data_IF_149372554772
#
_entry.id   IF_149372554772
#
_cell.length_a   1.000
_cell.length_b   1.000
_cell.length_c   1.000
_cell.angle_alpha   90.00
_cell.angle_beta   90.00
_cell.angle_gamma   90.00
#
_symmetry.space_group_name_H-M   'P 1'
#
loop_
_entity.id
_entity.type
_entity.pdbx_description
1 polymer ?
#
# COMPACT_ATOMS: atom_id res chain seq x y z
N UNK A 1 -2.16 -16.62 9.14
CA UNK A 1 -2.20 -15.99 8.56
C UNK A 1 -4.01 -16.06 9.07
N UNK A 2 -4.64 -17.37 9.48
CA UNK A 2 -5.74 -17.80 9.56
C UNK A 2 -6.92 -16.46 10.39
N UNK A 3 -5.93 -16.27 11.99
CA UNK A 3 -6.63 -15.16 12.59
C UNK A 3 -6.44 -14.07 12.24
N UNK A 4 -5.74 -12.93 11.48
CA UNK A 4 -5.79 -12.17 10.53
C UNK A 4 -6.63 -12.13 9.82
N UNK A 5 -6.94 -12.78 8.93
CA UNK A 5 -7.97 -12.92 7.76
C UNK A 5 -9.65 -13.10 8.16
N UNK A 6 -9.50 -14.07 9.09
CA UNK A 6 -10.90 -14.17 10.21
C UNK A 6 -11.28 -12.70 11.05
N UNK A 7 -10.33 -12.02 11.07
CA UNK A 7 -10.32 -10.89 12.12
C UNK A 7 -10.66 -9.43 10.92
N UNK A 8 -10.65 -9.82 9.61
CA UNK A 8 -11.13 -9.00 8.50
C UNK A 8 -12.13 -7.85 9.10
N UNK A 9 -11.85 -7.04 8.70
CA UNK A 9 -12.80 -6.12 9.26
C UNK A 9 -13.33 -4.47 8.56
N UNK A 10 -13.61 -4.81 7.62
CA UNK A 10 -14.37 -3.88 6.51
C UNK A 10 -14.57 -2.09 7.40
N UNK A 11 -14.39 -2.29 8.23
CA UNK A 11 -14.49 -0.75 9.56
C UNK A 11 -13.41 -0.09 9.31
N UNK A 12 -12.15 -1.20 9.36
CA UNK A 12 -10.68 -0.38 9.55
C UNK A 12 -9.92 0.38 8.03
N UNK A 13 -11.09 0.16 6.99
CA UNK A 13 -10.52 0.35 5.53
C UNK A 13 -10.38 1.92 5.49
N UNK A 14 -11.01 3.09 5.85
CA UNK A 14 -11.05 3.66 5.79
C UNK A 14 -9.64 4.57 6.65
N UNK A 15 -9.44 4.38 7.81
CA UNK A 15 -8.28 4.46 8.59
C UNK A 15 -7.15 3.72 8.20
N UNK A 16 -6.64 2.91 7.31
CA UNK A 16 -5.45 2.80 6.28
C UNK A 16 -4.83 3.69 6.12
N UNK A 17 -3.26 3.60 6.45
CA UNK A 17 -2.03 4.58 5.98
C UNK A 17 -2.29 4.42 4.41
N UNK A 18 -2.41 3.46 3.61
CA UNK A 18 -1.82 3.10 1.96
C UNK A 18 -3.17 3.96 0.98
N UNK A 19 -4.56 4.17 2.13
CA UNK A 19 -5.16 5.17 1.21
C UNK A 19 -4.76 6.81 1.54
N UNK A 20 -3.91 7.17 1.73
CA UNK A 20 -3.89 8.83 2.15
C UNK A 20 -2.48 9.09 2.17
N UNK A 21 -1.58 8.33 2.46
CA UNK A 21 -0.03 8.27 2.66
C UNK A 21 0.85 7.37 1.89
N UNK A 22 1.55 8.03 0.84
CA UNK A 22 2.25 7.27 -0.03
C UNK A 22 4.24 7.19 0.93
N UNK A 23 4.62 6.43 0.58
CA UNK A 23 6.19 6.11 1.06
C UNK A 23 7.13 5.83 -0.02
N UNK A 24 8.21 6.87 0.26
CA UNK A 24 9.13 7.09 -0.65
C UNK A 24 10.22 6.24 -0.36
N UNK A 25 11.18 5.62 -1.57
CA UNK A 25 12.51 4.98 -0.89
C UNK A 25 13.64 6.25 -1.47
N UNK A 26 14.84 5.77 -0.68
CA UNK A 26 15.81 6.88 -0.69
C UNK A 26 16.44 7.22 -2.03
N UNK A 27 16.05 5.74 -3.34
CA UNK A 27 16.30 5.74 -4.49
C UNK A 27 15.07 6.00 -5.54
N UNK A 28 13.88 7.04 -4.82
CA UNK A 28 12.91 7.78 -5.38
C UNK A 28 11.73 6.51 -5.89
N UNK A 29 11.84 5.11 -5.65
CA UNK A 29 10.95 3.94 -5.65
C UNK A 29 9.44 4.61 -4.73
N UNK A 30 8.35 4.47 -5.51
CA UNK A 30 7.08 4.63 -4.65
C UNK A 30 6.81 3.46 -4.12
N UNK A 31 6.15 3.77 -2.85
CA UNK A 31 5.36 2.74 -2.30
C UNK A 31 3.97 3.17 -1.92
N UNK A 32 3.05 2.67 -1.60
CA UNK A 32 1.59 3.01 -1.04
C UNK A 32 1.71 2.61 0.88
N UNK A 33 2.46 1.62 0.99
CA UNK A 33 2.95 1.97 2.71
C UNK A 33 4.35 1.08 2.76
N UNK A 34 4.96 1.46 4.57
CA UNK A 34 6.05 0.65 5.04
C UNK A 34 6.19 -0.67 4.35
N UNK A 35 4.76 -1.17 4.78
CA UNK A 35 5.24 -2.58 4.91
C UNK A 35 5.55 -3.33 3.41
N UNK A 36 5.12 -2.48 2.06
CA UNK A 36 5.28 -2.64 0.78
C UNK A 36 6.35 -2.35 0.32
N UNK A 37 7.13 -1.13 0.99
CA UNK A 37 8.43 -0.98 0.64
C UNK A 37 9.63 -2.27 1.74
N UNK A 38 9.01 -3.07 3.01
CA UNK A 38 10.14 -3.47 3.00
C UNK A 38 9.56 -5.10 2.37
N UNK A 39 8.81 -5.23 1.96
CA UNK A 39 8.17 -6.37 0.78
C UNK A 39 9.19 -6.25 -0.87
N UNK A 40 9.64 -5.30 -0.72
CA UNK A 40 9.68 -4.97 -2.27
C UNK A 40 8.60 -4.45 -2.99
N UNK A 41 7.38 -4.29 -3.13
CA UNK A 41 6.05 -4.61 -3.33
C UNK A 41 5.75 -3.25 -3.82
N UNK A 42 6.81 -2.92 -5.13
CA UNK A 42 6.66 -1.21 -5.14
C UNK A 42 5.38 -0.81 -5.78
N UNK A 43 4.90 0.24 -6.30
CA UNK A 43 3.94 0.79 -6.92
C UNK A 43 4.21 0.96 -8.52
N UNK A 44 2.90 0.17 -9.30
CA UNK A 44 2.76 0.24 -10.45
C UNK A 44 2.08 1.06 -11.36
N UNK A 45 2.15 1.62 -12.13
CA UNK A 45 1.51 2.65 -12.87
C UNK A 45 0.66 1.54 -14.42
N UNK A 46 -0.55 2.57 -14.77
CA UNK A 46 -1.02 2.03 -15.63
C UNK A 46 -0.72 0.94 -16.29
N UNK A 47 0.37 1.21 -17.02
CA UNK A 47 1.39 0.29 -17.79
C UNK A 47 2.21 -0.80 -17.36
N UNK A 48 2.02 -0.92 -16.03
CA UNK A 48 2.60 -1.80 -14.91
C UNK A 48 4.04 -1.86 -14.99
N UNK A 49 4.81 -0.64 -15.59
CA UNK A 49 5.96 -0.23 -15.03
C UNK A 49 5.74 0.23 -13.61
N UNK A 50 7.16 -0.17 -12.87
CA UNK A 50 7.39 0.16 -11.95
C UNK A 50 7.41 1.57 -11.25
N UNK A 51 6.97 2.00 -10.86
CA UNK A 51 7.03 4.08 -10.31
C UNK A 51 7.88 4.33 -9.65
N UNK A 52 8.44 5.32 -10.16
CA UNK A 52 9.49 6.19 -9.36
C UNK A 52 8.86 7.73 -9.26
N UNK A 53 9.34 8.69 -8.07
CA UNK A 53 9.40 9.87 -8.66
C UNK A 53 9.26 10.77 -9.44
N UNK A 54 10.75 10.27 -10.67
CA UNK A 54 10.79 11.33 -11.38
C UNK A 54 9.88 10.79 -12.76
N UNK A 55 8.96 9.14 -12.59
CA UNK A 55 7.98 9.17 -13.73
C UNK A 55 6.66 9.99 -14.02
N UNK A 56 6.51 10.70 -12.90
CA UNK A 56 4.86 11.02 -12.49
C UNK A 56 5.34 12.62 -12.44
N UNK A 57 4.41 13.26 -13.06
CA UNK A 57 4.28 14.78 -13.16
C UNK A 57 3.62 15.58 -12.32
N UNK A 58 2.49 15.36 -11.74
CA UNK A 58 2.07 15.18 -10.84
C UNK A 58 1.39 14.50 -9.78
N UNK A 59 1.28 14.63 -8.58
CA UNK A 59 0.54 13.85 -7.39
C UNK A 59 -1.08 13.09 -7.60
N UNK A 60 -1.65 13.61 -8.21
CA UNK A 60 -2.75 13.32 -9.44
C UNK A 60 -3.19 11.95 -9.72
N UNK A 61 -1.91 12.03 -10.88
CA UNK A 61 -1.50 10.80 -11.37
C UNK A 61 -1.25 9.42 -10.37
N UNK A 62 -1.19 9.30 -9.34
CA UNK A 62 -1.23 8.56 -8.33
C UNK A 62 -2.78 7.81 -7.63
N UNK A 63 -3.53 9.20 -8.09
CA UNK A 63 -5.03 9.08 -7.19
C UNK A 63 -5.81 7.60 -8.09
N UNK A 64 -5.40 7.38 -9.26
CA UNK A 64 -6.07 6.12 -10.22
C UNK A 64 -4.98 4.93 -9.97
N UNK A 65 -3.83 5.02 -9.07
CA UNK A 65 -3.05 4.07 -9.32
C UNK A 65 -3.83 2.95 -8.07
N UNK A 66 -3.70 1.65 -8.15
CA UNK A 66 -4.30 0.38 -7.33
C UNK A 66 -3.24 0.60 -6.08
N UNK A 67 -3.85 0.24 -4.78
CA UNK A 67 -2.95 0.13 -3.75
C UNK A 67 -2.49 -1.63 -3.98
N UNK A 68 -1.51 -2.01 -3.63
CA UNK A 68 -0.94 -3.57 -3.90
C UNK A 68 -1.25 -4.03 -2.41
N UNK A 69 -1.97 -5.18 -2.96
CA UNK A 69 -2.30 -5.82 -1.70
C UNK A 69 -1.81 -7.13 -1.46
N UNK A 70 -1.15 -8.12 -0.15
CA UNK A 70 -1.02 -8.90 -0.04
C UNK A 70 -1.14 -9.75 1.59
N UNK A 71 -0.89 -10.73 1.79
CA UNK A 71 -1.26 -11.49 3.06
C UNK A 71 -0.89 -10.12 4.31
N UNK A 72 0.22 -9.84 4.06
CA UNK A 72 0.40 -8.60 5.38
C UNK A 72 -0.79 -7.44 5.40
N UNK A 73 -1.70 -7.18 4.71
CA UNK A 73 -2.76 -6.26 4.76
C UNK A 73 -3.73 -6.99 4.88
N UNK A 74 -4.16 -8.06 5.70
CA UNK A 74 -4.65 -8.49 6.57
C UNK A 74 -4.30 -8.38 8.27
N UNK A 75 -3.28 -8.21 8.25
CA UNK A 75 -2.82 -7.47 9.26
C UNK A 75 -3.16 -5.79 9.82
N UNK A 76 -3.07 -5.26 8.78
CA UNK A 76 -3.68 -3.47 8.79
C UNK A 76 -5.09 -3.69 8.81
N UNK A 77 -6.21 -4.68 8.44
CA UNK A 77 -7.45 -4.67 8.25
C UNK A 77 -8.16 -5.65 9.36
N UNK A 78 -7.16 -6.37 10.20
CA UNK A 78 -7.88 -6.73 11.68
C UNK A 78 -8.32 -5.71 12.58
N UNK A 79 -7.49 -4.90 12.66
CA UNK A 79 -7.95 -3.82 13.88
C UNK A 79 -7.62 -4.10 15.14
N UNK A 80 -8.58 -4.66 15.85
CA UNK A 80 -7.82 -4.93 17.34
C UNK A 80 -7.81 -6.60 16.80
N UNK A 81 -6.44 -7.36 17.26
CA UNK A 81 -6.51 -8.74 17.32
C UNK A 81 -5.24 -8.88 16.49
N UNK A 82 -4.55 -7.98 16.09
CA UNK A 82 -3.08 -8.37 15.19
C UNK A 82 -1.89 -8.66 16.14
N UNK A 83 -2.51 -9.51 17.47
CA UNK A 83 -1.12 -9.93 18.64
C UNK A 83 -1.84 -10.79 19.40
#
# INVERSE_FOLDING_TARGET
MELLVRNYNLGTIDGLMCRNLMNINWNGQIYDCDFNQQLDLQCRGESQNRLTVWDISSLDEMADVKIRTDNHCFGCTAGMGSS
#
